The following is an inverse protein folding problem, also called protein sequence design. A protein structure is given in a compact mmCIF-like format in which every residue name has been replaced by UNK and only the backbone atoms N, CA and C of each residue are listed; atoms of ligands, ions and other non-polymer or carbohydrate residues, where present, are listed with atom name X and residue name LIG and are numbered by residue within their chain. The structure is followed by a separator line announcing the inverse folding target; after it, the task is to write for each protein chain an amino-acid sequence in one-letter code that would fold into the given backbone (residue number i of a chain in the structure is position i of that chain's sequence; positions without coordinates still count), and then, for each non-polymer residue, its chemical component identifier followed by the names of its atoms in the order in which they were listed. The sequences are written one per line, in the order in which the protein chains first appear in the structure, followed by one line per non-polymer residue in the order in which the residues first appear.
data_IF_220386410148
#
_entry.id   IF_220386410148
#
_cell.length_a   1.000
_cell.length_b   1.000
_cell.length_c   1.000
_cell.angle_alpha   90.00
_cell.angle_beta   90.00
_cell.angle_gamma   90.00
#
_symmetry.space_group_name_H-M   'P 1'
#
loop_
_entity.id
_entity.type
_entity.pdbx_description
1 polymer ?
#
# COMPACT_ATOMS: atom_id res chain seq x y z
N UNK A 1 2.34 -3.22 -24.38
CA UNK A 1 1.47 -4.02 -23.44
C UNK A 1 0.48 -2.81 -23.56
N UNK A 2 -0.84 -3.55 -23.32
CA UNK A 2 -2.08 -3.05 -22.80
C UNK A 2 -2.50 -3.09 -21.09
N UNK A 3 -2.23 -2.58 -20.34
CA UNK A 3 -2.38 -2.31 -18.78
C UNK A 3 -4.26 -2.51 -18.98
N UNK A 4 -4.14 -2.75 -17.54
CA UNK A 4 -5.64 -2.71 -17.28
C UNK A 4 -5.94 -1.44 -16.75
N UNK A 5 -6.87 -0.48 -16.43
CA UNK A 5 -7.48 0.70 -16.60
C UNK A 5 -7.48 0.97 -14.71
N UNK A 6 -8.01 -0.26 -13.85
CA UNK A 6 -8.02 -0.61 -12.68
C UNK A 6 -7.57 -1.79 -11.80
N UNK A 7 -6.66 -1.73 -11.05
CA UNK A 7 -6.50 -2.76 -10.12
C UNK A 7 -7.38 -4.08 -10.20
N UNK A 8 -8.56 -3.74 -10.00
CA UNK A 8 -9.53 -4.51 -9.16
C UNK A 8 -9.83 -5.68 -10.74
N UNK A 9 -9.60 -4.55 -12.31
CA UNK A 9 -9.42 -5.73 -13.53
C UNK A 9 -8.25 -6.67 -13.69
N UNK A 10 -7.42 -6.37 -13.02
CA UNK A 10 -5.75 -7.21 -13.18
C UNK A 10 -6.11 -8.54 -12.39
N UNK A 11 -7.09 -8.19 -11.19
CA UNK A 11 -6.96 -9.27 -10.09
C UNK A 11 -8.32 -10.30 -11.07
N UNK A 12 -9.01 -9.82 -11.82
CA UNK A 12 -10.37 -10.57 -11.72
C UNK A 12 -9.58 -11.47 -13.22
N UNK A 13 -8.26 -11.30 -13.56
CA UNK A 13 -8.15 -11.94 -14.74
C UNK A 13 -7.50 -13.46 -14.25
N UNK A 14 -7.40 -13.58 -12.79
CA UNK A 14 -6.53 -15.06 -11.94
C UNK A 14 -7.79 -15.69 -11.95
N UNK A 15 -9.13 -14.93 -10.98
CA UNK A 15 -9.77 -15.21 -11.12
C UNK A 15 -10.64 -16.56 -12.10
N UNK A 16 -10.81 -15.63 -12.90
CA UNK A 16 -11.50 -16.11 -13.94
C UNK A 16 -10.41 -17.24 -14.68
N UNK A 17 -8.99 -17.33 -14.46
CA UNK A 17 -8.43 -18.11 -14.69
C UNK A 17 -7.89 -18.33 -16.14
N UNK A 18 -7.81 -16.68 -16.65
CA UNK A 18 -6.91 -16.27 -17.82
C UNK A 18 -5.28 -16.14 -17.57
N UNK A 19 -5.03 -15.71 -16.33
CA UNK A 19 -3.57 -15.55 -15.54
C UNK A 19 -3.17 -16.69 -14.55
N UNK A 20 -1.87 -17.36 -14.83
CA UNK A 20 -1.59 -17.48 -13.79
C UNK A 20 -1.06 -16.75 -12.84
N UNK A 21 -0.71 -15.65 -12.59
CA UNK A 21 -0.23 -14.79 -11.55
C UNK A 21 -0.51 -13.47 -11.91
N UNK A 22 -0.84 -12.33 -11.29
CA UNK A 22 -1.24 -11.04 -11.56
C UNK A 22 -0.17 -10.40 -10.21
N UNK A 23 0.40 -8.63 -11.44
CA UNK A 23 1.93 -8.40 -10.67
C UNK A 23 0.93 -7.12 -9.98
N UNK A 24 1.24 -6.81 -8.74
CA UNK A 24 0.12 -5.51 -8.10
C UNK A 24 1.20 -4.83 -7.05
N UNK A 25 1.01 -3.81 -6.58
CA UNK A 25 1.40 -2.99 -5.91
C UNK A 25 1.23 -3.78 -4.53
N UNK A 26 1.95 -3.69 -3.10
CA UNK A 26 1.97 -4.41 -1.67
C UNK A 26 0.69 -4.02 -1.18
N UNK A 27 0.21 -2.60 -1.74
CA UNK A 27 -0.83 -1.79 -0.80
C UNK A 27 -2.28 -3.04 -1.42
N UNK A 28 -2.09 -3.05 -2.77
CA UNK A 28 -3.20 -4.07 -3.73
C UNK A 28 -3.27 -5.08 -3.53
N UNK A 29 -2.74 -5.76 -3.61
CA UNK A 29 -2.14 -7.27 -2.76
C UNK A 29 -2.39 -7.29 -1.00
N UNK A 30 -2.36 -6.70 -0.53
CA UNK A 30 -2.76 -6.90 0.95
C UNK A 30 -4.18 -6.48 0.86
N UNK A 31 -4.77 -5.51 0.55
CA UNK A 31 -6.06 -5.80 0.51
C UNK A 31 -7.23 -6.90 -0.29
N UNK A 32 -6.49 -7.08 -1.09
CA UNK A 32 -6.75 -8.31 -2.02
C UNK A 32 -6.68 -9.69 -0.83
N UNK A 33 -5.91 -9.92 -0.58
CA UNK A 33 -5.77 -10.92 0.54
C UNK A 33 -6.15 -11.07 1.96
N UNK A 34 -6.74 -9.65 2.07
CA UNK A 34 -7.71 -9.36 3.20
C UNK A 34 -9.03 -10.03 3.07
N UNK A 35 -9.52 -9.51 1.63
CA UNK A 35 -11.06 -10.05 1.37
C UNK A 35 -10.90 -11.56 0.80
N UNK A 36 -10.19 -12.11 0.48
CA UNK A 36 -9.71 -13.28 0.44
C UNK A 36 -9.36 -14.42 0.76
N UNK A 37 -8.73 -14.65 2.36
CA UNK A 37 -7.69 -14.96 3.34
C UNK A 37 -8.09 -16.41 2.60
N UNK A 38 -6.82 -17.22 2.86
CA UNK A 38 -6.54 -18.53 2.24
C UNK A 38 -6.61 -18.77 1.10
N UNK A 39 -6.79 -18.19 0.28
CA UNK A 39 -7.33 -18.36 -1.14
C UNK A 39 -6.02 -18.20 -2.39
N UNK A 40 -4.78 -17.54 -2.32
CA UNK A 40 -3.96 -16.74 -2.70
C UNK A 40 -2.63 -16.70 -1.89
N UNK A 41 -1.53 -16.56 -2.55
CA UNK A 41 -0.34 -16.46 -2.23
C UNK A 41 0.56 -15.23 -2.97
N UNK A 42 1.07 -14.69 -1.96
CA UNK A 42 2.36 -13.60 -2.70
C UNK A 42 3.90 -14.80 -3.18
N UNK A 43 3.77 -15.05 -4.11
CA UNK A 43 4.51 -16.40 -4.57
C UNK A 43 6.22 -15.14 -4.61
N UNK A 44 6.13 -13.91 -4.96
CA UNK A 44 7.08 -13.42 -5.27
C UNK A 44 7.16 -11.37 -4.34
N UNK A 45 8.09 -10.72 -4.17
CA UNK A 45 7.96 -9.50 -3.38
C UNK A 45 8.99 -9.11 -3.61
N UNK A 46 9.02 -7.82 -4.34
CA UNK A 46 10.52 -6.76 -5.13
C UNK A 46 11.14 -6.01 -3.57
N UNK A 47 12.26 -5.70 -3.30
CA UNK A 47 12.75 -5.27 -2.77
C UNK A 47 11.94 -3.70 -2.78
N UNK A 48 11.64 -3.17 -1.45
CA UNK A 48 11.17 -2.06 -1.15
C UNK A 48 11.97 -0.96 -1.54
N UNK A 49 11.83 -0.14 -3.12
CA UNK A 49 13.06 1.12 -3.01
C UNK A 49 12.17 2.45 -3.15
N UNK A 50 10.65 2.09 -3.09
CA UNK A 50 9.45 3.64 -3.45
C UNK A 50 8.76 3.92 -2.04
N UNK A 51 8.31 4.69 -1.96
CA UNK A 51 7.93 5.36 -0.43
C UNK A 51 6.44 6.02 -1.00
N UNK A 52 5.53 5.72 -0.18
CA UNK A 52 4.43 6.42 -0.21
C UNK A 52 3.72 7.96 0.44
N UNK A 53 3.51 8.40 -0.17
CA UNK A 53 3.51 10.24 0.15
C UNK A 53 1.91 10.10 0.15
N UNK A 54 1.87 11.82 0.63
CA UNK A 54 0.28 12.56 0.70
C UNK A 54 0.98 13.47 -0.25
N UNK A 55 0.34 13.69 -1.28
CA UNK A 55 0.35 14.60 -2.56
C UNK A 55 -0.60 15.71 -2.11
N UNK A 56 0.16 17.42 -2.09
CA UNK A 56 -0.95 18.23 -1.43
C UNK A 56 -0.48 19.57 -2.49
N UNK A 57 -1.10 20.48 -3.02
CA UNK A 57 -0.49 21.52 -3.22
C UNK A 57 0.75 22.71 -3.77
N UNK A 58 1.89 22.60 -4.29
CA UNK A 58 2.93 23.17 -4.17
C UNK A 58 2.80 24.52 -3.75
N UNK A 59 4.05 25.10 -3.20
CA UNK A 59 4.29 26.02 -2.28
C UNK A 59 3.06 26.41 -1.19
N UNK A 60 2.82 25.01 -0.75
CA UNK A 60 2.34 25.37 0.88
C UNK A 60 2.73 24.62 2.12
N UNK A 61 3.96 25.43 2.67
CA UNK A 61 4.67 25.35 3.68
C UNK A 61 4.44 24.72 4.90
N UNK A 62 3.18 25.57 4.97
CA UNK A 62 2.47 25.31 6.34
C UNK A 62 1.61 23.79 6.73
N UNK A 63 0.71 23.78 5.37
CA UNK A 63 0.28 22.65 5.33
C UNK A 63 1.72 21.43 4.93
N UNK A 64 2.17 21.58 4.45
CA UNK A 64 3.77 20.38 4.75
C UNK A 64 4.13 20.65 6.17
N UNK A 65 4.19 21.60 7.06
CA UNK A 65 4.75 21.31 8.34
C UNK A 65 3.58 20.43 9.45
N UNK A 66 2.19 21.37 9.11
CA UNK A 66 1.22 20.50 9.76
C UNK A 66 1.28 18.63 9.69
N UNK A 67 1.30 18.28 8.38
CA UNK A 67 0.94 17.10 7.69
C UNK A 67 2.59 16.34 7.97
N UNK A 68 3.51 16.68 8.03
CA UNK A 68 4.53 15.90 9.25
C UNK A 68 4.71 16.07 10.34
N UNK A 69 4.16 16.76 10.65
CA UNK A 69 4.04 17.06 12.64
C UNK A 69 3.11 15.54 12.55
N UNK A 70 1.72 15.62 11.98
CA UNK A 70 0.54 14.61 11.92
C UNK A 70 0.79 13.46 11.94
N UNK A 71 1.80 13.62 10.90
CA UNK A 71 2.55 11.85 10.99
C UNK A 71 3.64 11.58 12.27
N UNK A 72 4.32 12.11 12.19
CA UNK A 72 4.98 12.01 13.47
C UNK A 72 4.23 11.60 14.54
N UNK A 73 3.09 12.55 14.97
CA UNK A 73 2.66 12.05 16.41
C UNK A 73 1.79 10.49 16.15
N UNK A 74 1.19 10.20 14.69
CA UNK A 74 0.72 9.43 14.64
C UNK A 74 1.54 8.34 15.11
N UNK A 75 2.45 7.85 13.91
CA UNK A 75 3.81 7.08 14.55
C UNK A 75 4.40 7.20 15.89
N UNK A 76 4.26 7.86 16.70
CA UNK A 76 4.80 8.29 18.21
C UNK A 76 4.04 7.48 18.97
N UNK A 77 2.65 7.56 19.08
CA UNK A 77 1.93 7.01 19.69
C UNK A 77 1.38 5.74 19.29
N UNK A 78 1.67 4.99 18.38
CA UNK A 78 1.64 3.61 17.59
C UNK A 78 0.24 3.87 16.65
N UNK A 79 -0.63 4.71 16.67
CA UNK A 79 -1.62 5.09 15.87
C UNK A 79 -1.52 4.11 14.65
N UNK A 80 -0.52 4.66 13.82
CA UNK A 80 -0.12 3.92 12.50
C UNK A 80 0.67 2.70 12.06
N UNK A 81 1.29 2.42 13.01
CA UNK A 81 1.50 0.27 13.61
C UNK A 81 0.31 -0.27 13.89
N UNK A 82 -0.76 0.14 15.10
CA UNK A 82 -1.54 -0.56 14.82
C UNK A 82 -2.64 -0.58 13.27
N UNK A 83 -2.74 0.42 12.74
CA UNK A 83 -3.16 0.60 11.16
C UNK A 83 -2.47 -0.71 10.46
N UNK A 84 -1.24 -0.20 9.84
CA UNK A 84 -0.51 -1.25 9.49
C UNK A 84 -0.49 -2.48 9.70
N UNK A 85 -0.54 -3.21 11.02
CA UNK A 85 -1.03 -4.68 11.32
C UNK A 85 -2.30 -4.75 10.67
N UNK A 86 -3.64 -3.81 11.16
CA UNK A 86 -4.88 -4.03 10.53
C UNK A 86 -4.67 -4.40 8.82
N UNK A 87 -4.48 -3.66 8.20
CA UNK A 87 -4.36 -4.00 6.84
C UNK A 87 -3.06 -4.49 6.05
N UNK A 88 -2.63 -5.20 7.12
CA UNK A 88 -1.55 -6.46 6.27
C UNK A 88 -0.37 -5.75 5.88
N UNK A 89 -0.04 -4.40 6.33
CA UNK A 89 0.96 -3.73 5.86
C UNK A 89 2.28 -3.83 6.77
N UNK A 90 3.65 -3.80 5.82
CA UNK A 90 4.80 -4.22 6.26
C UNK A 90 5.13 -2.76 7.16
N UNK A 91 5.44 -3.01 8.62
CA UNK A 91 5.93 -1.61 9.34
C UNK A 91 6.60 -0.93 8.43
N UNK A 92 8.08 -1.39 7.89
CA UNK A 92 8.63 -0.70 7.40
C UNK A 92 8.31 0.64 6.56
N UNK A 93 6.92 0.52 5.82
CA UNK A 93 6.24 1.67 5.09
C UNK A 93 7.10 2.84 5.97
N UNK A 94 6.40 2.59 7.46
CA UNK A 94 6.35 3.87 8.04
C UNK A 94 8.03 4.17 8.70
N UNK A 95 8.80 3.69 8.32
CA UNK A 95 10.32 4.38 8.23
C UNK A 95 10.50 5.59 7.48
N UNK A 96 9.53 5.74 6.84
CA UNK A 96 10.30 7.03 5.64
C UNK A 96 9.77 8.32 6.83
N UNK A 97 8.58 8.04 7.48
CA UNK A 97 8.28 9.19 8.56
C UNK A 97 9.37 9.59 9.33
N UNK A 98 10.25 10.63 9.38
CA UNK A 98 11.30 10.62 10.08
C UNK A 98 11.17 11.90 10.72
#
# INVERSE_FOLDING_TARGET
MAGYPKVADEFQQIVVGRVDAVWETDTAVSDWMIKYPGKYEVGYAAPKTDSYGIYFQKNKPDLQTALSAALKALKGDGTLSTLAKKYQMDPVVLDVIK
#
